data_IF_915978707558
#
_entry.id   IF_915978707558
#
_cell.length_a   1.000
_cell.length_b   1.000
_cell.length_c   1.000
_cell.angle_alpha   90.00
_cell.angle_beta   90.00
_cell.angle_gamma   90.00
#
_symmetry.space_group_name_H-M   'P 1'
#
loop_
_entity.id
_entity.type
_entity.pdbx_description
1 polymer ?
#
# COMPACT_ATOMS: atom_id res chain seq x y z
N UNK A 1 15.99 -14.74 -13.28
CA UNK A 1 14.17 -14.66 -13.05
C UNK A 1 13.95 -13.68 -12.42
N UNK A 2 13.20 -12.84 -13.27
CA UNK A 2 12.25 -12.02 -12.39
C UNK A 2 11.63 -11.78 -10.85
N UNK A 3 11.86 -11.13 -10.16
CA UNK A 3 11.74 -10.85 -8.99
C UNK A 3 10.27 -10.30 -9.21
N UNK A 4 9.72 -10.79 -9.91
CA UNK A 4 7.74 -10.48 -9.77
C UNK A 4 6.58 -11.28 -10.73
N UNK A 5 7.57 -12.36 -10.54
CA UNK A 5 6.99 -13.64 -11.60
C UNK A 5 5.65 -14.13 -11.02
N UNK A 6 6.00 -14.11 -9.30
CA UNK A 6 4.99 -14.93 -8.49
C UNK A 6 3.71 -13.92 -8.41
N UNK A 7 3.83 -12.80 -8.59
CA UNK A 7 2.67 -11.99 -9.08
C UNK A 7 1.69 -12.28 -9.98
N UNK A 8 2.35 -12.86 -11.23
CA UNK A 8 1.04 -12.76 -12.45
C UNK A 8 0.66 -14.71 -12.21
N UNK A 9 1.58 -15.31 -11.24
CA UNK A 9 1.29 -16.74 -10.62
C UNK A 9 -0.23 -16.81 -10.23
N UNK A 10 -0.50 -15.85 -9.72
CA UNK A 10 -2.29 -15.40 -8.94
C UNK A 10 -2.55 -14.25 -9.58
N UNK A 11 -2.28 -13.45 -10.50
CA UNK A 11 -2.91 -11.95 -10.80
C UNK A 11 -2.90 -12.58 -12.72
N UNK A 12 -3.59 -12.24 -13.49
CA UNK A 12 -3.96 -11.94 -15.31
C UNK A 12 -3.37 -10.80 -15.00
N UNK A 13 -2.74 -10.45 -16.44
CA UNK A 13 -2.53 -8.87 -16.81
C UNK A 13 -2.88 -8.58 -18.38
N UNK A 14 -2.96 -7.68 -18.86
CA UNK A 14 -2.98 -7.52 -20.39
C UNK A 14 -1.55 -6.90 -21.23
N UNK A 15 -1.74 -7.59 -22.11
CA UNK A 15 -0.63 -7.42 -22.89
C UNK A 15 -0.92 -6.35 -24.40
N UNK A 16 -0.47 -5.10 -24.77
CA UNK A 16 -1.60 -4.25 -25.63
C UNK A 16 0.34 -4.08 -27.11
N UNK A 17 -0.05 -4.59 -28.18
CA UNK A 17 0.73 -3.34 -28.68
C UNK A 17 0.29 -2.92 -29.80
N UNK A 18 0.83 -2.45 -31.18
CA UNK A 18 0.56 -1.75 -32.03
C UNK A 18 0.94 -2.28 -33.43
N UNK A 19 -0.30 -3.20 -33.94
CA UNK A 19 0.51 -3.84 -35.01
C UNK A 19 -0.19 -2.99 -36.31
N UNK A 20 0.85 -3.14 -37.91
CA UNK A 20 0.36 -2.59 -38.73
C UNK A 20 -1.03 -3.62 -39.65
N UNK A 21 -1.85 -2.56 -39.61
CA UNK A 21 -3.11 -3.78 -40.65
C UNK A 21 -3.36 -2.27 -41.90
N UNK A 22 -2.45 -2.91 -42.71
CA UNK A 22 -2.08 -2.03 -44.07
C UNK A 22 -1.76 -0.55 -43.65
N UNK A 23 -2.08 0.57 -43.80
CA UNK A 23 -1.79 1.61 -44.07
C UNK A 23 -2.27 2.36 -42.51
N UNK A 24 -2.70 1.67 -41.50
CA UNK A 24 -3.06 1.85 -40.45
C UNK A 24 -2.53 1.19 -39.26
N UNK A 25 -1.76 1.92 -37.89
CA UNK A 25 -1.44 1.39 -37.18
C UNK A 25 -2.55 0.81 -35.93
N UNK A 26 -3.06 -0.10 -35.51
CA UNK A 26 -4.08 -0.33 -34.47
C UNK A 26 -3.80 -1.21 -33.29
N UNK A 27 -4.26 -0.75 -32.58
CA UNK A 27 -3.99 -1.40 -30.93
C UNK A 27 -4.64 -2.71 -30.73
N UNK A 28 -3.73 -3.61 -31.18
CA UNK A 28 -4.04 -4.82 -30.20
C UNK A 28 -3.91 -5.40 -28.89
N UNK A 29 -5.26 -5.73 -28.06
CA UNK A 29 -4.63 -6.46 -26.78
C UNK A 29 -5.57 -7.65 -26.22
N UNK A 30 -4.52 -8.20 -25.77
CA UNK A 30 -4.95 -9.57 -25.46
C UNK A 30 -4.59 -9.75 -23.69
N UNK A 31 -5.39 -10.86 -23.04
CA UNK A 31 -5.73 -10.52 -21.82
C UNK A 31 -4.61 -12.00 -22.04
N UNK A 32 -3.40 -12.14 -21.05
CA UNK A 32 -3.16 -13.32 -20.10
C UNK A 32 -3.33 -13.98 -18.44
N UNK A 33 -4.03 -15.20 -18.72
CA UNK A 33 -4.24 -15.71 -17.22
C UNK A 33 -3.44 -16.06 -16.02
N UNK A 34 -3.73 -15.68 -15.12
CA UNK A 34 -2.89 -16.05 -13.96
C UNK A 34 -2.18 -17.68 -14.20
N UNK A 35 -1.25 -18.31 -14.07
CA UNK A 35 -0.75 -18.89 -14.47
C UNK A 35 -0.15 -20.35 -13.23
N UNK A 36 -0.33 -19.89 -12.44
CA UNK A 36 -0.06 -21.02 -11.12
C UNK A 36 -1.36 -21.51 -10.11
N UNK A 37 -1.99 -20.79 -10.43
CA UNK A 37 -3.27 -20.50 -9.38
C UNK A 37 -4.82 -20.47 -10.13
N UNK A 38 -6.06 -21.01 -9.49
CA UNK A 38 -7.51 -20.32 -10.85
C UNK A 38 -8.16 -20.35 -9.37
N UNK A 39 -9.96 -20.30 -9.85
CA UNK A 39 -10.87 -20.08 -8.95
C UNK A 39 -10.36 -18.40 -8.10
N UNK A 40 -10.70 -19.05 -7.01
CA UNK A 40 -10.75 -17.62 -5.97
C UNK A 40 -9.03 -17.52 -5.37
N UNK A 41 -8.25 -18.61 -5.71
CA UNK A 41 -6.77 -18.16 -5.35
C UNK A 41 -6.15 -17.52 -7.11
N UNK A 42 -6.96 -17.47 -7.59
CA UNK A 42 -6.54 -16.30 -8.96
C UNK A 42 -7.15 -15.36 -8.70
N UNK A 43 -6.31 -13.87 -9.43
CA UNK A 43 -7.08 -12.80 -9.71
C UNK A 43 -8.07 -12.03 -8.26
N UNK A 44 -7.56 -12.46 -7.16
CA UNK A 44 -7.87 -11.92 -5.64
C UNK A 44 -7.35 -10.23 -5.85
N UNK A 45 -6.05 -9.91 -6.36
CA UNK A 45 -5.48 -8.71 -6.57
C UNK A 45 -5.82 -7.47 -6.72
N UNK A 46 -6.27 -6.53 -6.33
CA UNK A 46 -7.36 -4.72 -6.52
C UNK A 46 -6.24 -4.39 -7.59
N UNK A 47 -5.88 -5.46 -8.45
CA UNK A 47 -4.44 -4.17 -8.87
C UNK A 47 -4.22 -4.90 -10.63
N UNK A 48 -4.39 -4.04 -11.60
CA UNK A 48 -4.31 -4.74 -13.14
C UNK A 48 -3.44 -4.14 -13.64
N UNK A 49 -2.61 -5.15 -14.28
CA UNK A 49 -1.68 -4.67 -14.95
C UNK A 49 -1.96 -4.84 -16.75
N UNK A 50 -1.20 -3.63 -17.37
CA UNK A 50 -1.58 -3.90 -18.89
C UNK A 50 0.22 -3.13 -19.45
N UNK A 51 0.25 -3.84 -19.77
CA UNK A 51 1.81 -3.76 -20.65
C UNK A 51 1.87 -3.43 -22.05
N UNK A 52 2.09 -2.43 -22.48
CA UNK A 52 1.88 -1.40 -23.72
C UNK A 52 3.33 -1.73 -24.70
N UNK A 53 3.67 -2.41 -25.92
CA UNK A 53 4.83 -2.31 -26.40
C UNK A 53 4.70 -1.36 -27.53
N UNK A 54 5.26 -0.27 -27.30
CA UNK A 54 5.27 1.20 -28.13
C UNK A 54 6.05 1.96 -28.04
N UNK A 55 6.77 2.81 -28.81
CA UNK A 55 7.50 3.90 -28.84
C UNK A 55 6.65 4.55 -27.99
N UNK A 56 7.17 5.42 -27.07
CA UNK A 56 6.45 6.52 -26.38
C UNK A 56 6.54 8.01 -27.45
N UNK A 57 7.12 8.06 -28.11
CA UNK A 57 7.20 9.28 -29.03
C UNK A 57 6.24 9.40 -29.68
N UNK A 58 5.31 7.58 -30.38
CA UNK A 58 4.86 7.82 -31.39
C UNK A 58 3.25 8.42 -31.41
N UNK A 59 3.10 8.44 -32.45
CA UNK A 59 1.51 9.56 -32.31
C UNK A 59 0.18 8.90 -31.50
N UNK A 60 0.56 7.32 -32.32
CA UNK A 60 -0.31 6.50 -31.58
C UNK A 60 -0.50 5.96 -30.05
N UNK A 61 0.71 5.62 -29.22
CA UNK A 61 0.81 5.77 -28.06
C UNK A 61 0.82 6.94 -27.17
N UNK A 62 1.04 8.28 -27.63
CA UNK A 62 0.94 9.83 -27.57
C UNK A 62 -0.75 9.63 -27.88
N UNK A 63 -1.35 9.30 -28.41
CA UNK A 63 -3.12 9.46 -28.78
C UNK A 63 -3.45 8.56 -27.32
N UNK A 64 -3.14 7.42 -27.24
CA UNK A 64 -3.89 6.35 -26.26
C UNK A 64 -3.06 6.95 -24.66
N UNK A 65 -1.94 7.51 -24.45
CA UNK A 65 -1.61 8.30 -22.93
C UNK A 65 -2.43 9.52 -23.05
N UNK A 66 -3.02 10.18 -24.22
CA UNK A 66 -3.92 11.42 -24.08
C UNK A 66 -5.03 11.13 -23.52
N UNK A 67 -5.90 10.05 -24.26
CA UNK A 67 -6.97 9.53 -23.86
C UNK A 67 -7.45 9.00 -22.16
N UNK A 68 -6.23 8.37 -21.70
CA UNK A 68 -6.43 7.97 -20.53
C UNK A 68 -6.23 9.33 -19.53
N UNK A 69 -5.59 10.10 -19.91
CA UNK A 69 -5.12 11.60 -19.21
C UNK A 69 -6.45 12.10 -19.20
N UNK A 70 -7.36 12.14 -19.99
CA UNK A 70 -8.57 13.05 -19.86
C UNK A 70 -9.67 12.03 -19.77
N UNK A 71 -9.75 11.42 -19.15
CA UNK A 71 -10.87 10.18 -18.78
C UNK A 71 -10.78 10.46 -17.52
N UNK A 72 -12.47 11.09 -17.68
CA UNK A 72 -13.11 11.57 -16.08
C UNK A 72 -13.33 10.62 -15.24
N UNK A 73 -13.45 9.29 -15.60
CA UNK A 73 -13.17 8.01 -14.80
C UNK A 73 -12.38 7.46 -13.92
N UNK A 74 -10.90 8.30 -14.63
CA UNK A 74 -9.97 7.94 -13.68
C UNK A 74 -8.99 8.79 -13.01
N UNK A 75 -7.72 8.42 -12.38
CA UNK A 75 -6.74 9.46 -12.27
C UNK A 75 -5.05 9.08 -12.74
N UNK A 76 -4.44 9.32 -14.06
CA UNK A 76 -3.64 9.24 -14.53
C UNK A 76 -2.37 9.82 -13.86
N UNK A 77 -1.32 8.55 -13.50
CA UNK A 77 0.07 9.42 -12.77
C UNK A 77 1.07 8.59 -13.82
N UNK A 78 1.67 9.63 -14.57
CA UNK A 78 3.03 9.07 -15.33
C UNK A 78 4.29 8.68 -14.90
N UNK A 79 4.80 7.79 -14.60
CA UNK A 79 6.41 7.73 -14.14
C UNK A 79 7.48 7.32 -14.98
N UNK A 80 8.37 7.99 -14.90
CA UNK A 80 9.78 8.02 -16.03
C UNK A 80 10.39 7.75 -15.45
N UNK A 81 10.77 6.34 -15.28
CA UNK A 81 11.85 5.42 -15.05
C UNK A 81 12.97 5.02 -15.48
N UNK A 82 13.37 5.42 -16.75
CA UNK A 82 14.68 5.01 -17.51
C UNK A 82 15.72 5.16 -16.63
N UNK A 83 16.62 4.75 -17.07
CA UNK A 83 18.26 4.25 -16.18
C UNK A 83 18.85 5.56 -16.50
N UNK A 84 18.84 6.55 -17.44
CA UNK A 84 19.15 8.03 -18.11
C UNK A 84 18.75 8.84 -17.80
N UNK A 85 18.55 9.55 -16.41
CA UNK A 85 17.63 10.69 -16.31
C UNK A 85 17.29 12.00 -17.40
N UNK A 86 18.19 12.27 -18.13
CA UNK A 86 18.16 13.21 -19.64
C UNK A 86 16.82 12.43 -20.42
N UNK A 87 17.13 11.28 -20.28
CA UNK A 87 15.81 10.72 -21.20
C UNK A 87 14.50 10.50 -20.39
N UNK A 88 14.43 10.80 -19.21
CA UNK A 88 12.96 10.84 -18.60
C UNK A 88 12.91 12.14 -18.55
N UNK A 89 13.63 13.01 -18.51
CA UNK A 89 13.33 14.51 -18.51
C UNK A 89 12.70 14.75 -20.05
N UNK A 90 13.49 14.44 -20.87
CA UNK A 90 13.02 14.55 -22.64
C UNK A 90 11.76 14.01 -22.91
N UNK A 91 11.37 12.79 -22.73
CA UNK A 91 9.98 12.31 -22.34
C UNK A 91 9.06 12.91 -22.01
N UNK A 92 9.01 13.30 -20.36
CA UNK A 92 8.35 14.17 -19.85
C UNK A 92 8.17 15.83 -20.03
N UNK A 93 8.93 16.26 -21.20
CA UNK A 93 8.79 17.77 -21.89
C UNK A 93 7.92 17.46 -23.00
N UNK A 94 8.33 16.45 -23.99
CA UNK A 94 7.78 16.25 -25.04
C UNK A 94 5.90 15.38 -25.29
N UNK A 95 6.00 15.23 -23.91
CA UNK A 95 4.18 14.88 -24.22
C UNK A 95 3.12 15.79 -24.71
N UNK A 96 2.14 14.93 -25.06
CA UNK A 96 1.31 16.06 -25.68
C UNK A 96 0.80 16.72 -24.94
N UNK A 97 0.44 18.27 -25.23
CA UNK A 97 -0.26 19.27 -24.29
C UNK A 97 -1.43 19.04 -23.83
N UNK A 98 -1.94 18.13 -23.84
CA UNK A 98 -3.57 18.05 -23.44
C UNK A 98 -3.47 17.19 -21.74
N UNK A 99 -1.98 16.41 -22.04
CA UNK A 99 -1.68 15.42 -20.80
C UNK A 99 -1.87 16.60 -19.74
N UNK A 100 -0.65 17.66 -19.70
CA UNK A 100 -0.73 18.57 -18.69
C UNK A 100 -2.07 19.28 -18.54
N UNK A 101 -2.60 19.70 -19.53
CA UNK A 101 -3.90 20.48 -19.19
C UNK A 101 -5.16 19.57 -18.90
N UNK A 102 -4.85 18.26 -18.74
CA UNK A 102 -6.13 17.31 -17.90
C UNK A 102 -5.21 17.06 -16.51
N UNK A 103 -4.09 18.00 -16.09
CA UNK A 103 -3.41 18.15 -15.09
C UNK A 103 -2.79 16.52 -14.59
N UNK A 104 -2.60 15.75 -15.27
CA UNK A 104 -1.98 14.77 -15.13
C UNK A 104 -0.14 14.39 -14.11
N UNK A 105 -0.20 14.60 -13.28
CA UNK A 105 0.92 14.10 -12.33
C UNK A 105 2.42 13.26 -13.32
N UNK A 106 3.03 14.00 -12.92
CA UNK A 106 4.77 13.27 -13.99
C UNK A 106 5.90 13.32 -12.96
N UNK A 107 6.19 12.00 -12.63
CA UNK A 107 6.70 11.74 -11.83
C UNK A 107 8.20 11.32 -13.00
N UNK A 108 9.41 11.91 -12.31
CA UNK A 108 10.36 11.96 -13.52
C UNK A 108 12.07 11.50 -12.52
N UNK A 109 12.15 10.51 -12.53
CA UNK A 109 13.36 9.38 -11.56
C UNK A 109 14.82 10.41 -11.91
N UNK A 110 15.50 10.90 -11.41
CA UNK A 110 16.57 11.67 -11.06
C UNK A 110 17.68 10.95 -10.97
N UNK A 111 18.98 10.37 -11.00
CA UNK A 111 19.63 10.46 -10.21
C UNK A 111 20.45 11.24 -8.98
N UNK A 112 20.66 12.40 -9.17
CA UNK A 112 21.64 13.31 -8.24
C UNK A 112 20.58 13.97 -7.77
N UNK A 113 19.90 15.06 -8.66
CA UNK A 113 19.17 16.36 -7.84
C UNK A 113 18.04 15.99 -8.34
N UNK A 114 16.96 16.84 -7.71
CA UNK A 114 15.83 17.66 -7.94
C UNK A 114 16.19 19.25 -8.64
N UNK A 115 16.81 19.89 -8.43
CA UNK A 115 16.96 21.52 -8.88
C UNK A 115 16.16 21.49 -9.95
N UNK A 116 16.24 20.87 -11.13
CA UNK A 116 16.28 21.58 -12.18
C UNK A 116 14.96 21.00 -12.45
N UNK A 117 14.87 19.84 -12.14
CA UNK A 117 12.42 19.93 -12.05
C UNK A 117 11.78 20.73 -11.42
N UNK A 118 12.31 20.93 -10.09
CA UNK A 118 11.80 22.02 -9.45
C UNK A 118 11.69 23.24 -9.71
N UNK A 119 12.96 23.61 -10.49
CA UNK A 119 13.00 24.84 -11.04
C UNK A 119 11.93 25.09 -12.41
N UNK A 120 11.93 24.38 -13.24
CA UNK A 120 11.14 24.16 -14.10
C UNK A 120 9.46 24.07 -13.66
N UNK A 121 9.03 23.46 -12.62
CA UNK A 121 7.86 23.47 -11.75
C UNK A 121 7.37 24.42 -11.58
N UNK A 122 8.80 25.16 -10.89
CA UNK A 122 7.91 26.50 -9.57
C UNK A 122 7.95 27.42 -10.90
N UNK A 123 9.27 27.68 -12.13
CA UNK A 123 8.31 28.54 -13.43
C UNK A 123 6.95 28.47 -14.04
N UNK A 124 6.69 27.52 -13.77
CA UNK A 124 5.32 26.52 -14.08
C UNK A 124 4.44 27.28 -12.84
N UNK A 125 4.46 27.01 -11.67
CA UNK A 125 3.29 27.68 -10.88
C UNK A 125 2.75 28.76 -10.90
N UNK A 126 3.95 30.33 -11.48
CA UNK A 126 3.32 31.47 -12.02
C UNK A 126 2.11 31.41 -12.97
N UNK A 127 0.96 31.28 -12.01
CA UNK A 127 -0.09 31.06 -12.69
C UNK A 127 -0.27 32.90 -13.37
N UNK A 128 -0.66 32.51 -14.80
CA UNK A 128 -0.98 33.87 -15.24
C UNK A 128 -2.44 33.40 -15.37
N UNK A 129 -3.47 35.20 -14.80
CA UNK A 129 -4.70 35.26 -15.03
C UNK A 129 -4.62 35.18 -16.93
N UNK A 130 -5.38 34.34 -17.27
CA UNK A 130 -5.81 34.72 -18.70
C UNK A 130 -7.52 34.95 -18.76
N UNK A 131 -7.78 36.00 -19.21
CA UNK A 131 -9.59 36.34 -19.43
C UNK A 131 -9.87 35.58 -20.70
N UNK A 132 -10.59 34.53 -20.49
CA UNK A 132 -11.77 33.46 -21.21
C UNK A 132 -12.74 34.29 -21.37
N UNK A 133 -13.31 34.23 -22.70
CA UNK A 133 -15.08 34.76 -22.60
C UNK A 133 -15.80 33.46 -22.28
N UNK A 134 -16.87 33.53 -21.36
CA UNK A 134 -17.53 32.15 -20.55
C UNK A 134 -18.35 32.07 -21.58
N UNK A 135 -19.13 31.06 -21.97
CA UNK A 135 -20.39 30.74 -23.00
C UNK A 135 -21.28 31.66 -22.96
N UNK A 136 -21.37 32.56 -22.09
CA UNK A 136 -22.48 33.20 -22.06
C UNK A 136 -22.10 35.07 -22.12
N UNK A 137 -20.74 35.25 -23.01
CA UNK A 137 -20.35 36.11 -23.36
C UNK A 137 -19.65 36.92 -22.15
N UNK A 138 -19.39 36.26 -21.11
CA UNK A 138 -18.68 37.30 -19.78
C UNK A 138 -17.40 36.93 -19.85
N UNK A 139 -16.38 37.80 -19.65
CA UNK A 139 -14.66 37.70 -19.21
C UNK A 139 -15.02 36.71 -18.44
N UNK A 140 -14.22 36.12 -17.85
CA UNK A 140 -13.84 35.24 -16.58
C UNK A 140 -12.17 35.01 -16.40
N UNK A 141 -11.66 35.43 -15.34
CA UNK A 141 -10.66 35.39 -15.31
C UNK A 141 -10.16 33.78 -15.20
N UNK A 142 -9.47 32.65 -15.60
CA UNK A 142 -9.49 31.82 -15.78
C UNK A 142 -7.66 31.40 -15.10
N UNK A 143 -7.57 30.92 -13.96
CA UNK A 143 -6.16 30.67 -13.81
C UNK A 143 -5.49 29.66 -14.39
N UNK A 144 -4.79 29.92 -15.34
CA UNK A 144 -4.11 29.49 -15.84
C UNK A 144 -2.61 28.71 -15.38
N UNK A 145 -2.54 27.44 -14.72
CA UNK A 145 -1.05 26.64 -14.40
C UNK A 145 -0.50 26.39 -15.47
N UNK A 146 0.64 26.92 -15.30
CA UNK A 146 1.87 26.20 -16.10
C UNK A 146 2.33 25.39 -16.71
N UNK A 147 2.56 24.75 -17.87
CA UNK A 147 2.55 23.46 -18.61
C UNK A 147 3.15 22.63 -17.78
N UNK A 148 4.48 22.75 -17.39
CA UNK A 148 4.82 21.91 -16.41
C UNK A 148 4.66 21.98 -14.97
N UNK A 149 3.58 22.36 -14.26
CA UNK A 149 3.58 22.76 -12.69
C UNK A 149 3.24 21.19 -12.16
N UNK A 150 2.92 20.38 -12.78
CA UNK A 150 2.43 19.04 -12.37
C UNK A 150 3.69 17.79 -12.69
N UNK A 151 5.10 18.25 -12.80
CA UNK A 151 6.25 17.61 -12.96
C UNK A 151 6.68 17.57 -11.66
N UNK A 152 7.02 16.12 -11.53
CA UNK A 152 7.90 16.13 -10.07
C UNK A 152 8.96 14.75 -9.70
N UNK A 153 10.02 15.75 -9.28
CA UNK A 153 11.11 14.61 -9.27
C UNK A 153 11.26 13.44 -8.28
N UNK A 154 11.67 12.37 -8.91
CA UNK A 154 11.78 11.07 -7.55
C UNK A 154 13.19 10.72 -7.41
N UNK A 155 13.16 9.23 -7.01
CA UNK A 155 14.43 8.51 -7.21
C UNK A 155 15.91 9.36 -6.97
N UNK A 156 16.32 10.27 -6.19
CA UNK A 156 17.95 10.79 -6.06
C UNK A 156 18.52 10.12 -5.06
N UNK A 157 20.24 10.00 -5.43
CA UNK A 157 20.52 8.89 -4.39
C UNK A 157 20.95 10.32 -3.30
N UNK A 158 21.19 11.14 -4.01
CA UNK A 158 22.10 12.37 -2.95
C UNK A 158 20.29 13.01 -2.37
N UNK A 159 19.30 13.28 -2.37
CA UNK A 159 18.83 13.69 -1.46
C UNK A 159 18.24 12.44 -0.74
N UNK A 160 18.76 12.76 0.83
CA UNK A 160 18.35 11.65 1.87
C UNK A 160 16.66 12.18 1.91
N UNK A 161 16.14 10.75 1.14
CA UNK A 161 14.64 11.01 1.42
C UNK A 161 14.30 10.66 3.16
N UNK A 162 14.34 11.93 3.88
CA UNK A 162 14.35 11.72 5.00
C UNK A 162 12.54 11.58 5.19
N UNK A 163 12.60 10.30 6.08
CA UNK A 163 11.72 9.71 6.73
C UNK A 163 10.85 10.41 7.39
N UNK A 164 9.77 11.23 6.80
CA UNK A 164 8.62 11.95 7.69
C UNK A 164 9.03 11.71 9.09
N UNK A 165 9.25 12.27 10.18
CA UNK A 165 9.02 11.83 11.66
C UNK A 165 7.89 11.40 12.16
N UNK A 166 6.67 11.93 11.46
CA UNK A 166 5.25 11.44 11.72
C UNK A 166 5.36 10.42 11.10
N UNK A 167 5.47 9.86 9.73
CA UNK A 167 5.20 8.96 8.99
C UNK A 167 5.90 7.36 10.13
N UNK A 168 7.41 7.69 10.20
CA UNK A 168 7.92 6.98 11.25
C UNK A 168 7.12 6.48 12.71
N UNK A 169 6.74 7.78 13.36
CA UNK A 169 5.88 7.36 14.33
C UNK A 169 4.91 6.72 14.42
N UNK A 170 4.04 7.30 13.33
CA UNK A 170 3.16 6.05 12.95
C UNK A 170 3.51 4.80 12.29
N UNK A 171 4.23 4.39 11.94
CA UNK A 171 5.26 3.04 11.83
C UNK A 171 5.47 2.51 12.72
N UNK A 172 6.01 3.19 13.64
CA UNK A 172 6.26 2.72 15.17
C UNK A 172 5.30 2.19 15.85
N UNK A 173 4.28 2.99 15.62
CA UNK A 173 2.80 2.72 16.70
C UNK A 173 2.28 1.49 16.02
N UNK A 174 2.58 1.32 14.88
CA UNK A 174 1.83 0.02 13.73
C UNK A 174 2.57 -1.03 14.74
N UNK A 175 3.55 -0.78 14.00
CA UNK A 175 4.59 -1.96 14.58
C UNK A 175 4.19 -2.22 16.04
N UNK A 176 4.01 -1.91 17.22
CA UNK A 176 3.98 -1.83 18.40
C UNK A 176 2.43 -2.74 18.87
N UNK A 177 1.54 -2.42 17.94
CA UNK A 177 0.05 -3.00 17.91
C UNK A 177 0.72 -4.47 17.21
N UNK A 178 1.24 -4.35 15.92
CA UNK A 178 0.97 -6.04 15.44
C UNK A 178 2.15 -6.46 16.63
N UNK A 179 3.15 -5.98 17.10
CA UNK A 179 3.81 -7.07 18.20
C UNK A 179 2.54 -7.54 19.22
N UNK A 180 1.95 -6.47 19.62
CA UNK A 180 1.04 -6.88 20.53
C UNK A 180 0.29 -8.18 20.63
N UNK A 181 -0.61 -8.36 19.10
CA UNK A 181 -1.10 -9.24 18.50
C UNK A 181 -0.29 -10.42 17.92
N UNK A 182 0.62 -10.25 17.39
CA UNK A 182 1.27 -11.57 16.82
C UNK A 182 2.56 -12.06 17.83
N UNK A 183 3.14 -11.67 18.58
CA UNK A 183 4.18 -11.64 19.81
C UNK A 183 3.61 -12.47 20.94
N UNK A 184 2.52 -12.06 21.43
CA UNK A 184 1.44 -12.75 22.93
C UNK A 184 0.27 -13.63 22.52
N UNK A 185 0.65 -14.00 20.76
CA UNK A 185 0.02 -15.18 20.39
C UNK A 185 -1.37 -14.89 21.12
N UNK A 186 -2.47 -13.92 20.88
CA UNK A 186 -3.68 -13.52 21.13
C UNK A 186 -4.66 -14.29 20.39
N UNK A 187 -5.67 -15.03 20.96
CA UNK A 187 -7.11 -15.61 20.31
C UNK A 187 -7.58 -14.91 21.06
N UNK A 188 -8.89 -14.42 19.84
CA UNK A 188 -9.54 -12.98 20.18
C UNK A 188 -10.94 -13.45 20.05
N UNK A 189 -11.70 -13.44 20.73
CA UNK A 189 -13.65 -14.03 20.30
C UNK A 189 -13.55 -13.76 19.60
N UNK A 190 -14.82 -14.10 19.50
CA UNK A 190 -15.96 -13.56 17.83
C UNK A 190 -16.57 -11.86 18.03
N UNK A 191 -15.97 -11.66 19.28
CA UNK A 191 -16.36 -9.69 19.98
C UNK A 191 -15.39 -9.52 20.11
N UNK A 192 -13.96 -9.71 19.72
CA UNK A 192 -13.10 -8.81 20.10
C UNK A 192 -11.99 -9.08 21.07
N UNK A 193 -12.42 -9.61 22.20
CA UNK A 193 -11.80 -9.93 23.29
C UNK A 193 -10.71 -10.91 23.28
N UNK A 194 -10.25 -10.54 24.34
CA UNK A 194 -8.34 -11.34 24.08
C UNK A 194 -8.84 -12.67 25.25
N UNK A 195 -8.08 -13.72 24.37
CA UNK A 195 -8.54 -14.79 25.74
C UNK A 195 -7.12 -15.04 25.91
N UNK A 196 -7.01 -15.29 27.06
CA UNK A 196 -5.53 -15.51 27.68
C UNK A 196 -4.91 -17.14 27.74
N UNK A 197 -3.54 -17.27 27.28
CA UNK A 197 -2.98 -18.16 27.48
C UNK A 197 -2.19 -18.37 29.01
N UNK A 198 -2.47 -19.89 28.93
CA UNK A 198 -1.82 -20.41 29.61
C UNK A 198 -0.83 -20.85 30.01
N UNK A 199 0.30 -20.34 30.67
CA UNK A 199 1.73 -20.19 30.45
C UNK A 199 2.30 -18.83 30.29
N UNK A 200 2.18 -17.69 30.56
CA UNK A 200 3.55 -17.06 30.15
C UNK A 200 4.80 -16.80 31.80
N UNK A 201 5.66 -16.46 31.11
CA UNK A 201 6.83 -16.18 32.36
C UNK A 201 6.43 -14.70 33.01
N UNK A 202 7.30 -14.46 34.02
CA UNK A 202 7.36 -13.23 35.03
C UNK A 202 7.42 -11.62 33.67
N UNK A 203 8.15 -12.08 33.11
CA UNK A 203 8.53 -10.89 32.65
C UNK A 203 7.86 -10.58 31.02
N UNK A 204 6.88 -11.29 30.21
CA UNK A 204 5.98 -11.42 29.39
C UNK A 204 4.68 -11.02 29.79
N UNK A 205 4.55 -11.74 31.19
CA UNK A 205 3.49 -11.21 32.20
C UNK A 205 3.45 -9.84 32.23
N UNK A 206 4.04 -8.94 32.51
CA UNK A 206 4.59 -7.43 32.84
C UNK A 206 4.22 -6.73 31.20
N UNK A 207 4.72 -7.13 30.18
CA UNK A 207 4.47 -6.36 28.78
C UNK A 207 2.90 -6.77 28.75
N UNK A 208 2.62 -8.28 29.47
CA UNK A 208 1.13 -8.58 29.02
C UNK A 208 0.00 -8.27 29.71
N UNK A 209 0.52 -7.45 30.91
CA UNK A 209 -0.50 -6.52 31.90
C UNK A 209 -0.63 -5.13 31.68
N UNK A 210 0.42 -4.26 31.09
CA UNK A 210 -0.08 -3.41 30.75
C UNK A 210 -0.95 -3.23 29.46
N UNK A 211 -0.51 -3.73 28.47
CA UNK A 211 -1.27 -4.00 26.71
C UNK A 211 -2.78 -4.16 27.49
N UNK A 212 -2.76 -5.57 28.60
CA UNK A 212 -4.06 -6.47 28.90
C UNK A 212 -5.05 -5.20 29.59
N UNK A 213 -4.08 -4.44 30.50
CA UNK A 213 -4.87 -3.50 31.51
C UNK A 213 -5.37 -2.43 30.57
N UNK A 214 -5.18 -2.67 29.57
CA UNK A 214 -5.88 -1.31 28.10
C UNK A 214 -6.86 -1.80 27.28
N UNK A 215 -7.07 -3.41 27.48
CA UNK A 215 -8.50 -3.77 27.19
C UNK A 215 -9.74 -4.20 28.04
N UNK A 216 -9.35 -4.70 29.54
CA UNK A 216 -10.24 -5.42 30.40
C UNK A 216 -11.48 -4.30 30.58
N UNK A 217 -11.46 -3.13 30.83
CA UNK A 217 -12.09 -1.92 31.06
C UNK A 217 -13.60 -1.35 30.30
N UNK A 218 -13.72 -2.24 29.25
CA UNK A 218 -14.71 -1.58 27.96
C UNK A 218 -15.33 -0.72 28.28
N UNK A 219 -14.24 0.25 28.16
CA UNK A 219 -13.94 1.69 27.57
C UNK A 219 -13.25 1.29 26.20
N UNK A 220 -13.52 2.04 25.33
CA UNK A 220 -12.76 1.91 24.03
C UNK A 220 -11.21 2.06 24.42
N UNK A 221 -10.05 0.90 23.35
CA UNK A 221 -9.35 0.49 23.83
C UNK A 221 -8.17 1.56 23.20
N UNK A 222 -9.14 3.29 22.70
CA UNK A 222 -8.59 4.01 22.55
C UNK A 222 -8.00 4.82 24.30
N UNK A 223 -9.62 4.55 24.64
CA UNK A 223 -9.93 5.39 26.14
C UNK A 223 -8.69 4.50 27.07
N UNK A 224 -8.12 3.26 26.94
CA UNK A 224 -7.12 2.74 27.76
C UNK A 224 -5.88 3.50 27.51
N UNK A 225 -5.54 3.63 26.25
CA UNK A 225 -4.31 3.96 25.59
C UNK A 225 -4.35 5.32 25.94
N UNK A 226 -5.06 6.44 25.78
CA UNK A 226 -4.67 7.72 26.18
C UNK A 226 -4.39 8.10 27.55
N UNK A 227 -4.89 6.71 28.42
CA UNK A 227 -4.71 6.90 30.27
C UNK A 227 -3.36 6.67 30.27
N UNK A 228 -2.54 6.16 29.49
CA UNK A 228 -1.10 5.89 29.40
C UNK A 228 -0.27 7.38 29.16
N UNK A 229 1.00 7.47 29.41
CA UNK A 229 1.71 8.89 28.98
C UNK A 229 2.38 8.51 27.59
N UNK A 230 1.92 9.70 26.86
CA UNK A 230 2.57 9.52 25.62
C UNK A 230 3.44 9.41 25.05
N UNK A 231 4.60 9.78 25.89
CA UNK A 231 6.20 9.61 25.74
C UNK A 231 6.34 8.29 25.75
N UNK A 232 6.12 7.75 27.03
CA UNK A 232 6.14 6.21 27.21
C UNK A 232 6.16 5.23 26.15
N UNK A 233 4.68 5.50 25.77
CA UNK A 233 4.33 4.12 24.35
C UNK A 233 4.71 4.43 23.47
N UNK A 234 5.36 5.80 22.64
CA UNK A 234 6.13 6.17 21.95
C UNK A 234 7.56 5.61 22.14
N UNK A 235 8.43 5.47 23.15
CA UNK A 235 9.61 5.12 23.61
C UNK A 235 9.83 3.49 23.38
N UNK A 236 8.76 2.91 24.17
CA UNK A 236 8.25 1.34 23.88
C UNK A 236 8.26 0.86 22.72
N UNK A 237 6.74 1.68 21.66
CA UNK A 237 7.21 1.35 20.00
C UNK A 237 8.53 1.59 19.56
N UNK A 238 9.03 2.70 19.93
CA UNK A 238 10.54 3.41 19.05
C UNK A 238 11.76 2.17 19.51
N UNK A 239 11.87 1.38 20.75
CA UNK A 239 12.65 0.15 20.70
C UNK A 239 12.05 -1.06 20.49
N UNK A 240 11.00 -1.32 19.99
CA UNK A 240 10.48 -2.40 19.63
C UNK A 240 10.84 -2.23 17.70
N UNK A 241 10.85 -0.51 17.73
CA UNK A 241 11.16 -1.00 15.79
C UNK A 241 12.50 -0.59 15.97
N UNK A 242 13.41 -0.41 16.46
CA UNK A 242 15.06 -0.30 16.61
C UNK A 242 15.48 -2.23 16.26
N UNK A 243 14.31 -3.40 17.12
CA UNK A 243 15.00 -4.63 16.83
C UNK A 243 14.07 -5.15 15.61
N UNK A 244 13.27 -4.57 15.13
CA UNK A 244 12.73 -5.36 13.79
C UNK A 244 13.35 -4.85 12.65
N UNK A 245 13.46 -6.07 11.50
CA UNK A 245 14.31 -6.49 10.67
C UNK A 245 13.50 -5.13 9.64
N UNK A 246 14.52 -4.86 8.83
CA UNK A 246 14.72 -4.01 7.84
C UNK A 246 13.11 -3.60 7.07
N UNK A 247 13.15 -5.22 6.29
CA UNK A 247 11.77 -5.74 5.89
C UNK A 247 10.30 -5.18 6.37
N UNK A 248 10.62 -5.29 7.75
CA UNK A 248 8.98 -5.54 8.95
C UNK A 248 9.42 -3.56 8.81
N UNK A 249 10.05 -2.55 8.93
CA UNK A 249 10.10 -1.34 9.08
C UNK A 249 9.45 -0.93 8.10
N UNK A 250 10.37 -1.37 6.18
CA UNK A 250 9.82 -0.89 5.42
C UNK A 250 8.09 -1.20 5.05
N UNK A 251 7.36 -2.49 5.94
CA UNK A 251 6.16 -2.92 5.45
C UNK A 251 5.21 -1.75 6.66
N UNK A 252 5.60 -1.74 7.94
CA UNK A 252 5.23 -0.43 8.63
C UNK A 252 4.99 0.71 8.17
N UNK A 253 6.24 1.59 7.02
CA UNK A 253 6.07 2.21 6.55
C UNK A 253 5.39 2.89 5.97
N UNK A 254 5.46 1.70 5.09
CA UNK A 254 4.38 1.67 3.48
C UNK A 254 2.59 1.65 4.40
N UNK A 255 2.62 0.86 5.14
CA UNK A 255 0.74 1.25 5.90
C UNK A 255 1.29 2.70 6.84
N UNK A 256 1.90 3.20 7.24
CA UNK A 256 1.58 4.69 7.94
C UNK A 256 1.69 5.57 6.74
N UNK A 257 2.05 5.63 5.19
CA UNK A 257 1.91 6.16 4.09
C UNK A 257 0.82 6.13 3.43
N UNK A 258 -0.24 5.47 3.39
CA UNK A 258 -1.02 4.85 2.99
C UNK A 258 -2.47 5.92 4.07
N UNK A 259 -2.01 5.27 4.79
CA UNK A 259 -3.31 6.18 6.21
C UNK A 259 -3.98 7.66 5.97
N UNK A 260 -3.23 8.38 5.02
CA UNK A 260 -3.66 9.82 4.73
C UNK A 260 -4.56 9.47 3.34
N UNK A 261 -3.92 8.25 2.91
CA UNK A 261 -5.54 8.41 1.58
C UNK A 261 -6.76 7.43 2.15
N UNK A 262 -6.61 6.45 2.65
CA UNK A 262 -7.35 5.94 3.80
C UNK A 262 -8.87 7.06 4.35
N UNK A 263 -7.31 8.15 5.06
CA UNK A 263 -8.52 9.20 5.89
C UNK A 263 -9.58 9.80 4.99
N UNK A 264 -8.80 10.49 3.57
CA UNK A 264 -9.42 10.86 2.16
C UNK A 264 -10.90 10.24 1.92
N UNK A 265 -10.26 8.84 1.72
CA UNK A 265 -11.38 8.23 1.53
C UNK A 265 -12.65 8.05 2.40
N UNK A 266 -12.33 8.26 4.15
CA UNK A 266 -13.60 7.79 5.00
C UNK A 266 -14.12 9.47 4.58
N UNK A 267 -13.23 10.52 5.02
CA UNK A 267 -13.73 12.05 4.64
C UNK A 267 -14.50 12.09 3.19
N UNK A 268 -14.45 11.62 1.95
CA UNK A 268 -15.44 11.98 1.16
C UNK A 268 -16.82 10.79 1.23
N UNK A 269 -16.13 9.96 1.86
CA UNK A 269 -18.26 9.43 2.55
C UNK A 269 -18.93 10.00 3.42
N UNK A 270 -18.56 10.98 3.95
CA UNK A 270 -19.04 12.12 5.09
C UNK A 270 -18.24 11.50 6.86
N UNK A 271 -17.45 10.75 6.73
CA UNK A 271 -16.42 10.54 8.07
C UNK A 271 -15.87 11.38 8.42
N UNK A 272 -16.16 12.44 9.26
CA UNK A 272 -14.99 12.88 9.99
C UNK A 272 -14.78 12.64 11.27
N UNK A 273 -13.36 12.60 11.36
CA UNK A 273 -12.69 11.84 12.68
C UNK A 273 -12.80 10.98 12.83
N UNK A 274 -12.29 9.83 12.60
CA UNK A 274 -12.28 8.40 13.92
C UNK A 274 -12.70 8.38 15.03
N UNK A 275 -14.56 8.26 14.62
CA UNK A 275 -15.40 7.95 15.73
C UNK A 275 -16.21 6.91 15.12
N UNK A 276 -16.21 5.39 15.45
CA UNK A 276 -16.65 4.71 15.61
C UNK A 276 -17.00 4.27 13.73
N UNK A 277 -15.96 3.38 12.91
CA UNK A 277 -16.31 3.12 11.91
C UNK A 277 -17.12 2.37 11.69
N UNK A 278 -17.96 1.91 10.64
CA UNK A 278 -19.22 0.63 10.62
C UNK A 278 -18.40 -0.48 10.78
N UNK A 279 -18.81 -1.31 11.12
CA UNK A 279 -18.58 -2.87 10.49
C UNK A 279 -18.17 -3.18 9.34
N UNK A 280 -19.04 -2.60 8.06
CA UNK A 280 -19.09 -2.76 6.87
C UNK A 280 -17.57 -1.87 6.48
N UNK A 281 -17.22 -0.63 6.90
CA UNK A 281 -16.32 -0.09 6.34
C UNK A 281 -15.24 -0.56 6.88
N UNK A 282 -14.83 -0.86 8.10
CA UNK A 282 -13.81 -1.87 8.49
C UNK A 282 -13.68 -2.73 7.97
N UNK A 283 -13.84 -3.91 7.47
CA UNK A 283 -14.10 -5.29 6.87
C UNK A 283 -13.60 -4.42 5.29
N UNK A 284 -13.75 -3.83 4.91
CA UNK A 284 -13.31 -3.13 3.60
C UNK A 284 -12.21 -2.44 3.73
N UNK A 285 -11.53 -1.85 4.41
CA UNK A 285 -10.16 -1.19 5.09
C UNK A 285 -9.58 -1.81 5.14
N UNK A 286 -10.11 -3.50 6.47
CA UNK A 286 -8.99 -4.48 6.56
C UNK A 286 -8.20 -5.30 5.28
N UNK A 287 -9.22 -5.66 4.34
CA UNK A 287 -9.49 -6.35 2.73
C UNK A 287 -8.27 -5.42 2.04
N UNK A 288 -8.46 -3.87 1.76
CA UNK A 288 -7.40 -3.05 1.19
C UNK A 288 -5.95 -3.21 1.64
N UNK A 289 -5.94 -3.17 3.20
CA UNK A 289 -4.74 -3.25 3.80
C UNK A 289 -4.06 -4.94 3.58
N UNK A 290 -4.74 -5.98 3.25
CA UNK A 290 -4.53 -7.48 3.20
C UNK A 290 -3.86 -7.17 1.80
N UNK A 291 -4.63 -6.82 0.37
CA UNK A 291 -4.09 -6.47 -0.82
C UNK A 291 -2.94 -5.67 -1.10
N UNK A 292 -2.79 -4.32 -0.24
CA UNK A 292 -1.54 -3.61 0.06
C UNK A 292 -0.38 -4.74 0.19
N UNK A 293 -0.52 -5.81 1.58
CA UNK A 293 0.49 -6.59 1.92
C UNK A 293 0.74 -7.36 0.92
N UNK A 294 -0.57 -8.00 0.49
CA UNK A 294 -0.09 -9.45 -1.12
C UNK A 294 1.18 -8.56 -1.58
N UNK A 295 0.33 -7.22 -2.09
CA UNK A 295 1.26 -6.67 -3.43
C UNK A 295 2.85 -6.66 -2.66
N UNK A 296 3.20 -6.08 -1.39
CA UNK A 296 3.88 -5.88 -1.18
C UNK A 296 5.08 -7.37 -0.80
N UNK A 297 4.32 -8.15 -0.86
CA UNK A 297 5.26 -9.66 -0.47
C UNK A 297 5.38 -10.23 -2.11
N UNK A 298 4.77 -9.92 -2.75
CA UNK A 298 4.57 -10.97 -3.92
C UNK A 298 5.82 -10.03 -4.91
N UNK A 299 5.67 -8.39 -4.73
CA UNK A 299 6.83 -7.81 -5.29
C UNK A 299 8.48 -8.11 -4.65
N UNK A 300 8.36 -8.54 -3.63
CA UNK A 300 9.72 -8.94 -2.99
C UNK A 300 9.74 -10.27 -3.44
N UNK A 301 9.32 -11.24 -4.09
CA UNK A 301 9.70 -12.37 -4.32
C UNK A 301 9.19 -13.25 -3.58
N UNK A 302 8.30 -13.58 -2.52
CA UNK A 302 7.12 -14.10 -2.10
C UNK A 302 6.15 -14.53 -3.02
N UNK A 303 5.57 -16.03 -2.72
CA UNK A 303 4.65 -16.73 -3.17
C UNK A 303 3.83 -16.92 -2.25
N UNK A 304 2.38 -17.36 -2.92
CA UNK A 304 1.54 -18.48 -2.37
C UNK A 304 2.09 -19.50 -2.39
N UNK A 305 1.69 -20.74 -1.20
CA UNK A 305 2.07 -21.40 -1.14
C UNK A 305 1.13 -23.15 -1.97
N UNK A 306 1.55 -23.89 -2.69
CA UNK A 306 1.13 -24.90 -3.41
C UNK A 306 0.48 -25.74 -2.35
N UNK A 307 -0.59 -26.45 -3.10
CA UNK A 307 -1.17 -26.97 -1.55
C UNK A 307 -0.92 -27.96 -1.09
N UNK A 308 0.24 -28.32 -1.29
CA UNK A 308 1.28 -29.36 -0.54
C UNK A 308 1.84 -28.67 0.36
N UNK A 309 2.28 -27.30 0.19
CA UNK A 309 2.86 -26.63 1.38
C UNK A 309 1.97 -25.62 2.05
N UNK A 310 0.33 -25.95 1.92
CA UNK A 310 -0.47 -24.99 2.06
C UNK A 310 -0.80 -25.44 3.69
N UNK A 311 -0.04 -24.61 4.63
CA UNK A 311 -0.53 -24.84 6.15
C UNK A 311 -1.84 -24.94 6.71
N UNK A 312 -2.86 -23.69 5.83
CA UNK A 312 -4.16 -23.95 6.38
C UNK A 312 -5.07 -25.13 5.86
N UNK A 313 -4.37 -25.29 4.61
CA UNK A 313 -5.47 -27.09 4.35
C UNK A 313 -4.88 -28.16 4.95
N UNK A 314 -3.69 -28.24 5.38
CA UNK A 314 -3.09 -29.41 6.16
C UNK A 314 -3.84 -29.52 7.79
N UNK A 315 -3.86 -27.71 8.20
CA UNK A 315 -4.32 -28.09 9.60
C UNK A 315 -6.16 -28.56 9.56
N UNK A 316 -6.73 -28.76 8.45
CA UNK A 316 -8.44 -28.86 8.17
C UNK A 316 -8.05 -30.04 8.24
N UNK A 317 -7.13 -31.13 8.08
CA UNK A 317 -7.38 -32.59 7.72
C UNK A 317 -6.87 -33.47 8.82
N UNK A 318 -6.28 -33.01 9.96
CA UNK A 318 -5.41 -33.26 10.66
C UNK A 318 -5.59 -33.06 12.01
N UNK A 319 -6.50 -32.81 13.01
CA UNK A 319 -7.36 -32.52 14.29
C UNK A 319 -7.42 -34.16 14.86
N UNK A 320 -6.39 -34.97 14.79
CA UNK A 320 -6.17 -36.43 15.45
C UNK A 320 -4.50 -36.20 15.96
N UNK A 321 -4.81 -36.02 17.14
CA UNK A 321 -3.45 -37.01 17.84
C UNK A 321 -1.98 -37.25 17.96
N UNK A 322 -1.21 -36.22 17.52
CA UNK A 322 0.26 -36.47 17.38
C UNK A 322 1.13 -35.46 17.75
N UNK A 323 1.96 -35.74 18.68
CA UNK A 323 2.76 -34.74 19.19
C UNK A 323 3.99 -34.34 18.29
N UNK A 324 4.37 -35.26 17.64
CA UNK A 324 5.68 -35.38 16.69
C UNK A 324 5.45 -34.15 16.01
N UNK A 325 4.26 -33.75 15.11
CA UNK A 325 3.94 -32.72 14.57
C UNK A 325 3.92 -31.11 14.60
N UNK A 326 4.32 -30.81 16.09
CA UNK A 326 4.85 -29.55 16.14
C UNK A 326 6.16 -29.09 15.56
N UNK A 327 6.91 -30.59 15.60
CA UNK A 327 8.31 -30.08 15.22
C UNK A 327 8.29 -30.01 13.25
N UNK A 328 7.66 -30.94 12.49
CA UNK A 328 7.06 -30.99 11.86
C UNK A 328 6.75 -29.61 10.75
N UNK A 329 5.47 -28.87 11.76
CA UNK A 329 4.76 -27.95 10.90
C UNK A 329 5.95 -26.79 11.70
N UNK A 330 6.46 -26.60 12.78
CA UNK A 330 7.78 -25.70 13.22
C UNK A 330 9.30 -25.22 11.46
N UNK A 331 9.29 -26.84 11.38
CA UNK A 331 10.01 -26.66 10.30
C UNK A 331 9.78 -26.70 8.90
N UNK A 332 8.23 -26.44 8.56
CA UNK A 332 7.70 -26.65 7.43
C UNK A 332 7.41 -24.81 6.90
N UNK A 333 6.99 -24.30 8.33
CA UNK A 333 7.15 -22.99 8.66
C UNK A 333 8.34 -22.48 8.47
N UNK A 334 9.78 -22.59 8.93
CA UNK A 334 10.76 -21.91 8.72
C UNK A 334 11.37 -22.41 7.14
N UNK A 335 11.06 -23.45 6.94
CA UNK A 335 11.67 -23.99 5.55
C UNK A 335 10.53 -22.72 4.34
N UNK A 336 9.84 -22.99 4.51
CA UNK A 336 8.37 -22.00 3.78
C UNK A 336 8.95 -20.35 3.88
N UNK A 337 9.36 -20.09 5.27
CA UNK A 337 10.29 -18.72 5.11
C UNK A 337 11.43 -18.59 4.43
N UNK A 338 12.21 -19.40 4.20
CA UNK A 338 13.33 -19.52 3.64
C UNK A 338 13.39 -19.64 1.98
N UNK A 339 12.01 -20.28 1.67
CA UNK A 339 11.78 -20.35 0.43
C UNK A 339 10.77 -19.32 -0.05
N UNK A 340 10.68 -18.15 0.74
CA UNK A 340 9.85 -17.18 0.06
C UNK A 340 8.68 -17.56 -0.43
N UNK A 341 8.29 -18.50 0.68
CA UNK A 341 6.74 -18.72 0.41
C UNK A 341 5.79 -18.65 2.02
N UNK A 342 4.50 -17.81 1.97
CA UNK A 342 4.05 -17.19 2.94
C UNK A 342 2.53 -17.64 2.51
N UNK A 343 1.49 -18.15 3.77
CA UNK A 343 0.62 -18.46 3.73
C UNK A 343 -0.73 -17.63 3.65
N UNK A 344 -0.45 -16.65 4.51
CA UNK A 344 -1.06 -15.71 4.31
C UNK A 344 -1.63 -14.74 2.63
N UNK A 345 -0.38 -15.18 1.89
CA UNK A 345 -0.93 -14.67 0.18
C UNK A 345 -2.17 -15.06 -0.19
N UNK A 346 -3.03 -14.80 0.15
CA UNK A 346 -4.65 -15.42 -0.88
C UNK A 346 -5.52 -14.18 0.04
N UNK A 347 -6.46 -14.82 -0.49
CA UNK A 347 -7.85 -13.31 -1.01
C UNK A 347 -8.14 -13.27 0.72
N UNK A 348 -8.40 -12.17 1.15
CA UNK A 348 -8.55 -11.26 2.69
C UNK A 348 -9.92 -12.26 3.19
N UNK A 349 -10.74 -12.90 2.53
CA UNK A 349 -11.74 -13.87 3.09
C UNK A 349 -11.58 -15.30 3.46
N UNK A 350 -10.20 -15.51 2.98
CA UNK A 350 -10.07 -16.76 3.29
C UNK A 350 -8.51 -16.48 4.69
N UNK A 351 -8.53 -15.70 5.19
CA UNK A 351 -7.58 -15.70 6.45
C UNK A 351 -8.27 -16.05 7.18
N UNK A 352 -7.92 -16.96 8.36
CA UNK A 352 -8.49 -17.25 9.50
C UNK A 352 -8.35 -16.30 10.60
N UNK A 353 -7.83 -16.24 12.10
CA UNK A 353 -7.50 -15.49 12.90
C UNK A 353 -6.59 -14.28 12.35
N UNK A 354 -5.94 -14.13 11.66
CA UNK A 354 -5.32 -13.09 11.24
C UNK A 354 -6.62 -11.83 10.29
N UNK A 355 -7.35 -12.67 9.78
CA UNK A 355 -8.97 -11.12 9.20
C UNK A 355 -8.83 -10.46 10.67
N UNK A 356 -9.14 -10.77 11.72
CA UNK A 356 -9.48 -10.23 12.50
C UNK A 356 -8.51 -9.16 13.50
N UNK A 357 -7.29 -9.76 13.11
CA UNK A 357 -5.92 -8.94 13.31
C UNK A 357 -6.11 -7.58 12.34
N UNK A 358 -6.07 -8.24 11.41
CA UNK A 358 -6.11 -6.79 10.39
C UNK A 358 -7.63 -6.23 10.45
N UNK A 359 -8.34 -6.36 11.06
CA UNK A 359 -9.40 -5.63 10.86
C UNK A 359 -9.21 -4.63 12.39
N UNK A 360 -8.72 -5.17 13.56
CA UNK A 360 -8.11 -4.24 14.88
C UNK A 360 -7.38 -3.30 14.73
N UNK A 361 -5.99 -3.68 13.66
CA UNK A 361 -5.20 -2.57 12.70
C UNK A 361 -5.92 -1.43 12.57
N UNK A 362 -7.11 -1.58 11.84
CA UNK A 362 -7.61 -0.27 11.11
C UNK A 362 -7.93 0.67 12.22
N UNK A 363 -9.18 0.13 13.45
CA UNK A 363 -9.74 0.64 14.44
C UNK A 363 -8.40 1.43 15.16
N UNK A 364 -7.13 1.23 14.97
CA UNK A 364 -6.24 2.06 15.73
C UNK A 364 -5.39 3.03 14.49
N UNK A 365 -6.28 3.23 13.32
CA UNK A 365 -6.08 4.62 12.45
C UNK A 365 -5.64 5.53 12.94
N UNK A 366 -6.96 6.05 13.92
CA UNK A 366 -7.34 7.48 14.67
C UNK A 366 -6.06 7.32 15.44
N UNK A 367 -5.53 6.24 16.45
CA UNK A 367 -4.82 6.62 17.30
C UNK A 367 -3.16 6.83 16.46
N UNK A 368 -2.99 6.03 15.84
CA UNK A 368 -1.80 6.06 15.23
C UNK A 368 -1.16 7.79 15.04
N UNK A 369 -2.36 8.33 14.46
CA UNK A 369 -2.60 9.54 13.67
C UNK A 369 -2.65 10.60 15.11
N UNK A 370 -3.05 10.68 16.01
CA UNK A 370 -3.20 11.18 17.02
C UNK A 370 -1.20 11.20 18.15
N UNK A 371 -0.99 9.90 18.24
CA UNK A 371 0.40 9.56 18.69
C UNK A 371 1.10 10.52 17.88
N UNK A 372 1.29 10.47 16.33
CA UNK A 372 2.29 11.04 15.35
C UNK A 372 2.51 12.48 15.62
N UNK A 373 0.80 13.19 15.66
CA UNK A 373 0.71 14.60 15.99
C UNK A 373 1.49 15.21 17.15
N UNK A 374 2.07 16.01 16.89
CA UNK A 374 2.94 16.84 18.27
C UNK A 374 1.62 17.88 18.72
N UNK A 375 1.21 17.73 20.24
CA UNK A 375 0.56 18.49 21.22
C UNK A 375 0.72 19.71 20.54
N UNK A 376 -0.27 20.46 19.95
CA UNK A 376 -0.30 22.07 19.49
C UNK A 376 0.04 22.79 20.98
#
# INVERSE_FOLDING_TARGET
>A
MTRTRHFFEVQEHKYGEFVREGDKLVYKEGTKPATGFSGEDANFLDIEFRFVKGDIYTKEVQALITDWACDDKQILSLIFAMRDSRSNMAIAMNMNDKVYECGTRIFIRQNTSSKFVDKVRERSQTAKEKMVIGNDGTPKALMIKGRYSNVFPFGMTDIIFDINKRAQQMAECINYIYNYYYDNNYLVNENGNPIQRENMDDEDKKKFTLSHQLLQHGESILQGMMKYNKEDVLENAHQLWIGLKVSGQWSNLYSAYNIGFRERSLNAEGYIGCRNLSAETLLKMADVEHNRWNVEKLLMGFRKPQKEEDTYQLDLNLYKEDQRKGIFNGFKKTNNKNQYIHGDIRPFNKLNEIQEIDKEIIRYIPWFIEMANKNS
#
